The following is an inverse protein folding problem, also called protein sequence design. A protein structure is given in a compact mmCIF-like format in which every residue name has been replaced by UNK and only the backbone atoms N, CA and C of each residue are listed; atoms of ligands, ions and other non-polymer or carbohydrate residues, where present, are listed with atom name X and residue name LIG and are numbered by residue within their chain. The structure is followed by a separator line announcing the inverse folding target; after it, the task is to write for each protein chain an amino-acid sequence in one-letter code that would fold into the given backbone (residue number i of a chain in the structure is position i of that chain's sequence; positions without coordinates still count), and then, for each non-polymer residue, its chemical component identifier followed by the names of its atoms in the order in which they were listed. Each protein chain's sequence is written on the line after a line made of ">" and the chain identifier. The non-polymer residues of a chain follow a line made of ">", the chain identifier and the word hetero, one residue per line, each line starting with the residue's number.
data_IF_092795241031
#
_entry.id   IF_092795241031
#
_cell.length_a   1.000
_cell.length_b   1.000
_cell.length_c   1.000
_cell.angle_alpha   90.00
_cell.angle_beta   90.00
_cell.angle_gamma   90.00
#
_symmetry.space_group_name_H-M   'P 1'
#
loop_
_entity.id
_entity.type
_entity.pdbx_description
1 polymer ?
#
# COMPACT_ATOMS: atom_id res chain seq x y z
N UNK A 1 7.13 -39.21 14.20
CA UNK A 1 6.97 -40.01 13.14
C UNK A 1 5.84 -39.09 12.68
N UNK A 2 5.92 -39.02 11.23
CA UNK A 2 6.92 -38.16 10.48
C UNK A 2 6.50 -36.84 9.96
N UNK A 3 7.69 -35.60 10.46
CA UNK A 3 8.59 -35.39 9.67
C UNK A 3 8.36 -34.78 7.77
N UNK A 4 8.69 -33.62 7.87
CA UNK A 4 9.09 -32.92 6.12
C UNK A 4 7.56 -32.94 5.57
N UNK A 5 7.54 -31.60 4.60
CA UNK A 5 8.14 -30.89 3.68
C UNK A 5 7.87 -29.33 4.01
N UNK A 6 8.48 -28.30 4.42
CA UNK A 6 9.44 -27.71 3.33
C UNK A 6 9.23 -27.03 2.35
N UNK A 7 8.65 -25.82 1.98
CA UNK A 7 8.59 -25.24 0.68
C UNK A 7 9.75 -23.81 0.51
N UNK A 8 11.21 -24.38 0.94
CA UNK A 8 12.07 -23.24 0.85
C UNK A 8 12.10 -23.27 -0.87
N UNK A 9 13.14 -22.26 -1.56
CA UNK A 9 12.81 -21.20 -2.67
C UNK A 9 13.69 -22.61 -3.63
N UNK A 10 13.33 -23.04 -4.96
CA UNK A 10 13.77 -23.24 -5.56
C UNK A 10 13.57 -22.79 -6.93
N UNK A 11 14.59 -22.06 -7.27
CA UNK A 11 14.63 -21.32 -9.03
C UNK A 11 15.93 -22.09 -9.87
N UNK A 12 15.13 -22.52 -10.84
CA UNK A 12 15.55 -23.17 -12.23
C UNK A 12 14.72 -23.14 -13.16
N UNK A 13 14.58 -22.87 -14.14
CA UNK A 13 15.53 -21.88 -15.31
C UNK A 13 14.57 -20.90 -16.18
N UNK A 14 15.20 -20.31 -16.77
CA UNK A 14 15.15 -19.62 -18.14
C UNK A 14 13.53 -18.63 -18.94
N UNK A 15 13.47 -17.21 -18.79
CA UNK A 15 13.11 -16.27 -19.31
C UNK A 15 11.53 -16.44 -18.58
N UNK A 16 11.13 -16.03 -18.00
CA UNK A 16 9.84 -15.56 -17.36
C UNK A 16 10.05 -13.84 -16.97
N UNK A 17 9.53 -12.75 -17.53
CA UNK A 17 9.30 -11.35 -17.02
C UNK A 17 8.81 -11.33 -15.48
N UNK A 18 9.54 -10.87 -14.81
CA UNK A 18 9.69 -10.84 -13.40
C UNK A 18 8.04 -8.93 -13.64
N UNK A 19 6.48 -9.59 -13.27
CA UNK A 19 5.76 -8.58 -13.00
C UNK A 19 6.29 -8.07 -12.14
N UNK A 20 6.60 -6.51 -12.15
CA UNK A 20 6.50 -5.16 -11.22
C UNK A 20 5.51 -5.47 -10.16
N UNK A 21 5.99 -6.30 -9.26
CA UNK A 21 5.48 -5.76 -8.06
C UNK A 21 5.20 -4.37 -7.23
N UNK A 22 4.02 -4.27 -6.71
CA UNK A 22 4.19 -2.93 -6.39
C UNK A 22 5.35 -2.36 -5.23
N UNK A 23 5.67 -1.34 -5.38
CA UNK A 23 6.93 -0.52 -4.66
C UNK A 23 6.65 -0.29 -3.13
N UNK A 24 5.81 -0.91 -2.62
CA UNK A 24 5.67 -0.65 -1.16
C UNK A 24 6.42 -1.68 -0.50
N UNK A 25 7.65 -0.70 0.19
CA UNK A 25 8.70 -1.23 0.95
C UNK A 25 8.28 -1.63 2.65
N UNK A 26 8.04 -2.37 3.44
CA UNK A 26 7.24 -2.84 4.58
C UNK A 26 9.17 -3.03 5.40
N UNK A 27 9.72 -1.83 5.91
CA UNK A 27 10.50 -1.79 6.31
C UNK A 27 10.57 -2.12 8.20
N UNK A 28 10.82 -3.81 8.54
CA UNK A 28 11.44 -4.18 9.30
C UNK A 28 12.80 -4.00 9.86
N UNK A 29 12.87 -3.01 10.90
CA UNK A 29 13.90 -2.17 11.26
C UNK A 29 14.36 -3.04 12.64
N UNK A 30 15.98 -3.39 12.50
CA UNK A 30 16.67 -3.98 13.85
C UNK A 30 18.22 -3.72 13.63
N UNK A 31 18.52 -2.80 14.81
CA UNK A 31 19.69 -2.32 15.09
C UNK A 31 20.81 -1.59 14.68
N UNK A 32 20.92 0.07 14.62
CA UNK A 32 21.58 0.73 15.09
C UNK A 32 20.86 1.22 16.01
N UNK A 33 21.80 2.04 17.37
CA UNK A 33 20.98 3.13 18.67
C UNK A 33 20.08 4.04 17.76
N UNK A 34 19.68 3.55 17.45
CA UNK A 34 18.17 5.13 16.80
C UNK A 34 17.05 5.11 17.28
N UNK A 35 16.08 5.71 18.08
CA UNK A 35 14.72 5.87 18.36
C UNK A 35 14.05 5.16 17.24
N UNK A 36 13.34 4.70 16.81
CA UNK A 36 12.35 4.20 15.68
C UNK A 36 11.59 5.80 15.11
N UNK A 37 11.72 6.87 15.56
CA UNK A 37 12.09 8.17 14.97
C UNK A 37 13.17 8.31 13.99
N UNK A 38 14.68 8.41 14.56
CA UNK A 38 15.38 8.74 13.68
C UNK A 38 15.59 7.52 12.70
N UNK A 39 15.37 6.39 12.97
CA UNK A 39 15.58 5.32 11.93
C UNK A 39 14.50 5.68 10.58
N UNK A 40 13.56 6.10 10.94
CA UNK A 40 12.45 6.58 10.06
C UNK A 40 12.75 7.79 9.09
N UNK A 41 13.25 8.54 10.09
CA UNK A 41 13.85 10.34 9.08
C UNK A 41 15.47 9.82 8.33
N UNK A 42 16.21 9.00 8.34
CA UNK A 42 17.25 8.25 7.96
C UNK A 42 17.18 7.31 6.90
N UNK A 43 15.21 6.90 6.31
CA UNK A 43 14.97 6.42 5.59
C UNK A 43 14.28 7.05 4.48
N UNK A 44 13.80 8.40 5.17
CA UNK A 44 12.86 9.46 4.23
C UNK A 44 13.88 10.08 3.68
N UNK A 45 15.49 10.74 4.33
CA UNK A 45 16.24 10.92 3.87
C UNK A 45 17.02 10.13 2.85
N UNK A 46 17.53 8.84 2.72
CA UNK A 46 17.55 7.96 2.16
C UNK A 46 16.75 7.94 0.64
N UNK A 47 15.11 7.89 0.93
CA UNK A 47 14.02 7.89 -0.24
C UNK A 47 13.99 9.48 -1.58
N UNK A 48 14.38 10.21 -0.08
CA UNK A 48 14.41 11.50 -0.57
C UNK A 48 15.11 11.85 -2.11
N UNK A 49 16.87 11.76 -1.42
CA UNK A 49 17.85 11.44 -2.40
C UNK A 49 18.41 10.82 -3.40
N UNK A 50 17.09 10.10 -3.36
CA UNK A 50 16.98 8.79 -4.46
C UNK A 50 16.26 8.09 -5.89
N UNK A 51 15.21 8.70 -4.89
CA UNK A 51 14.03 9.10 -5.98
C UNK A 51 13.37 10.11 -6.60
N UNK A 52 13.41 10.26 -7.99
CA UNK A 52 12.89 11.26 -8.32
C UNK A 52 11.36 11.14 -8.88
N UNK A 53 10.71 11.93 -7.76
CA UNK A 53 9.10 11.57 -8.46
C UNK A 53 8.92 11.86 -10.27
N UNK A 54 9.30 12.98 -10.71
CA UNK A 54 9.22 12.95 -11.82
C UNK A 54 9.68 12.73 -12.69
N UNK A 55 10.50 11.51 -12.49
CA UNK A 55 10.58 10.13 -13.81
C UNK A 55 9.84 8.86 -13.24
N UNK A 56 9.13 8.97 -12.41
CA UNK A 56 8.07 7.77 -11.87
C UNK A 56 6.82 7.57 -12.66
N UNK A 57 6.89 6.63 -13.55
CA UNK A 57 5.41 5.99 -13.84
C UNK A 57 4.91 4.63 -12.92
N UNK A 58 3.56 4.75 -12.49
CA UNK A 58 3.23 3.58 -11.80
C UNK A 58 1.88 2.92 -11.91
N UNK A 59 1.21 2.02 -11.79
CA UNK A 59 -0.33 1.71 -11.57
C UNK A 59 -0.79 1.66 -10.59
N UNK A 60 0.32 2.10 -9.81
CA UNK A 60 -0.69 2.27 -8.05
C UNK A 60 0.17 3.91 -7.89
N UNK A 61 -1.15 4.22 -6.62
CA UNK A 61 -1.34 5.35 -6.60
C UNK A 61 -0.45 6.10 -5.24
N UNK A 62 0.90 6.82 -5.36
CA UNK A 62 1.56 7.38 -4.54
C UNK A 62 1.70 8.93 -4.13
N UNK A 63 1.46 9.62 -3.05
CA UNK A 63 0.83 10.98 -3.04
C UNK A 63 2.73 11.60 -3.00
N UNK A 64 3.53 10.80 -3.14
CA UNK A 64 5.00 11.42 -2.61
C UNK A 64 6.24 10.55 -3.00
N UNK A 65 7.52 10.95 -2.85
CA UNK A 65 8.50 10.58 -2.50
C UNK A 65 8.26 8.66 -1.65
N UNK A 66 7.84 9.62 0.03
CA UNK A 66 7.24 8.11 0.67
C UNK A 66 6.08 9.04 0.36
N UNK A 67 5.23 7.75 0.29
CA UNK A 67 3.81 7.89 0.00
C UNK A 67 3.09 8.06 1.40
N UNK A 68 3.46 6.82 2.49
CA UNK A 68 2.91 6.77 3.96
C UNK A 68 3.25 6.25 4.97
N UNK A 69 3.83 6.53 5.84
CA UNK A 69 4.43 5.77 7.14
C UNK A 69 3.57 5.68 8.14
N UNK A 70 3.14 4.24 8.04
CA UNK A 70 2.72 3.75 9.89
C UNK A 70 3.03 3.24 10.87
N UNK A 71 2.24 4.04 11.84
CA UNK A 71 2.90 3.31 13.49
C UNK A 71 1.97 2.80 14.10
N UNK A 72 1.94 1.19 13.93
CA UNK A 72 1.47 0.38 14.58
C UNK A 72 1.63 0.03 16.14
N UNK A 73 0.67 0.38 17.23
CA UNK A 73 1.19 0.15 18.11
C UNK A 73 1.31 -1.68 19.03
N UNK A 74 2.33 -1.78 19.48
CA UNK A 74 3.00 -3.30 19.80
C UNK A 74 2.99 -4.05 20.78
N UNK A 75 2.20 -4.95 21.32
CA UNK A 75 2.72 -5.07 22.71
C UNK A 75 1.86 -4.32 23.98
N UNK A 76 2.49 -3.60 24.55
CA UNK A 76 1.70 -2.73 25.62
C UNK A 76 1.45 -1.20 25.53
N UNK A 77 2.15 -0.91 24.14
CA UNK A 77 2.36 0.36 23.85
C UNK A 77 0.68 0.95 23.18
N UNK A 78 -0.29 1.64 23.60
CA UNK A 78 -1.49 2.69 23.38
C UNK A 78 -1.20 2.96 21.89
N UNK A 79 -2.67 3.06 21.49
CA UNK A 79 -3.00 3.78 20.29
C UNK A 79 -2.29 5.30 20.22
N UNK A 80 -2.53 5.75 21.21
CA UNK A 80 -2.37 7.14 21.78
C UNK A 80 -0.58 7.62 21.72
N UNK A 81 0.02 6.62 22.22
CA UNK A 81 1.51 6.64 21.78
C UNK A 81 1.92 6.59 20.49
N UNK A 82 1.23 5.73 19.89
CA UNK A 82 1.68 6.11 18.53
C UNK A 82 1.39 6.99 17.74
N UNK A 83 0.46 7.15 18.14
CA UNK A 83 -0.41 8.57 17.08
C UNK A 83 0.97 9.66 17.84
N UNK A 84 0.75 9.99 18.90
CA UNK A 84 2.16 11.04 19.53
C UNK A 84 3.21 10.76 18.53
N UNK A 85 4.01 9.76 18.53
CA UNK A 85 5.02 9.35 17.70
C UNK A 85 4.59 9.97 16.37
N UNK A 86 3.61 9.67 15.45
CA UNK A 86 3.49 9.55 14.07
C UNK A 86 3.41 11.29 14.35
N UNK A 87 2.96 12.21 15.20
CA UNK A 87 3.02 13.31 15.09
C UNK A 87 4.19 14.08 15.08
N UNK A 88 5.44 13.47 16.14
CA UNK A 88 6.73 13.77 16.52
C UNK A 88 7.30 13.20 15.02
N UNK A 89 7.39 12.62 14.64
CA UNK A 89 7.80 12.41 13.20
C UNK A 89 7.67 13.14 11.72
N UNK A 90 6.44 13.63 12.16
CA UNK A 90 5.69 14.16 10.85
C UNK A 90 6.38 15.93 11.14
N UNK A 91 6.40 16.32 12.23
CA UNK A 91 6.87 17.66 12.38
C UNK A 91 8.64 17.62 12.31
N UNK A 92 9.11 16.69 12.66
CA UNK A 92 10.75 16.45 12.23
C UNK A 92 11.04 16.75 10.32
N UNK A 93 10.12 15.69 10.10
CA UNK A 93 10.24 15.30 8.39
C UNK A 93 9.86 16.75 7.91
N UNK A 94 8.95 17.74 8.29
CA UNK A 94 8.27 18.65 7.59
C UNK A 94 9.64 19.71 7.94
N UNK A 95 9.86 19.91 9.40
CA UNK A 95 10.88 20.65 9.00
C UNK A 95 11.93 20.69 8.46
N UNK A 96 12.60 19.33 8.92
CA UNK A 96 13.88 18.91 8.31
C UNK A 96 13.76 18.93 6.03
N UNK A 97 13.17 18.48 5.96
CA UNK A 97 13.21 18.31 4.09
C UNK A 97 12.11 19.79 3.89
N UNK A 98 11.52 19.80 5.05
CA UNK A 98 10.59 21.03 3.99
C UNK A 98 9.36 20.77 3.15
N UNK A 99 9.18 19.58 3.04
CA UNK A 99 8.07 18.96 2.95
C UNK A 99 6.83 18.93 3.12
N UNK A 100 5.28 18.91 2.38
CA UNK A 100 3.84 18.72 2.98
C UNK A 100 3.96 17.44 3.80
N UNK A 101 3.87 17.31 5.12
CA UNK A 101 3.26 16.00 5.77
C UNK A 101 1.94 16.32 6.01
N UNK A 102 1.50 15.05 5.52
CA UNK A 102 -0.28 14.91 6.13
C UNK A 102 -0.55 13.71 7.28
N UNK A 103 -0.98 14.11 8.46
CA UNK A 103 -1.73 13.08 9.26
C UNK A 103 -2.92 12.64 8.58
N UNK A 104 -3.02 11.09 9.15
CA UNK A 104 -4.46 10.52 8.73
C UNK A 104 -4.48 9.30 10.37
N UNK A 105 -5.83 9.09 10.66
CA UNK A 105 -5.88 8.14 11.34
C UNK A 105 -6.22 8.67 12.81
N UNK A 106 -5.65 8.02 13.51
CA UNK A 106 -5.08 8.50 15.28
C UNK A 106 -4.75 10.34 15.29
N UNK A 107 -3.72 9.65 14.35
CA UNK A 107 -2.44 11.15 14.30
C UNK A 107 -2.85 12.10 14.14
N UNK A 108 -4.36 12.06 12.98
CA UNK A 108 -5.05 13.60 12.52
C UNK A 108 -6.15 13.78 13.73
N UNK A 109 -6.40 15.57 13.53
CA UNK A 109 -6.94 16.08 14.78
C UNK A 109 -8.36 15.61 14.93
N UNK A 110 -9.28 15.14 13.86
CA UNK A 110 -10.48 14.73 13.44
C UNK A 110 -10.34 13.30 13.37
N UNK A 111 -9.56 12.00 13.21
CA UNK A 111 -9.22 10.91 13.41
C UNK A 111 -10.26 10.74 11.68
N UNK A 112 -8.93 11.64 10.79
CA UNK A 112 -9.58 11.23 9.44
C UNK A 112 -8.92 10.07 8.40
N UNK A 113 -9.16 9.39 8.10
CA UNK A 113 -8.78 8.62 6.88
C UNK A 113 -8.03 8.91 5.81
N UNK A 114 -7.11 8.07 5.65
CA UNK A 114 -5.82 8.06 4.34
C UNK A 114 -6.90 8.28 3.11
N UNK A 115 -7.40 7.29 2.81
CA UNK A 115 -8.81 7.73 1.59
C UNK A 115 -9.28 8.99 1.58
N UNK A 116 -9.69 10.40 2.68
CA UNK A 116 -10.13 11.07 2.14
C UNK A 116 -9.48 12.41 2.42
N UNK A 117 -7.99 12.02 2.97
CA UNK A 117 -7.09 12.88 2.88
C UNK A 117 -6.87 12.91 0.89
N UNK A 118 -6.20 11.52 0.52
CA UNK A 118 -6.10 11.39 -0.85
C UNK A 118 -7.42 12.01 -1.56
N UNK A 119 -8.87 11.83 -1.60
CA UNK A 119 -9.79 12.23 -2.21
C UNK A 119 -9.71 13.75 -2.45
N UNK A 120 -9.42 14.62 -1.31
CA UNK A 120 -9.37 15.97 -1.18
C UNK A 120 -8.05 16.72 -1.85
N UNK A 121 -7.48 15.90 -1.94
CA UNK A 121 -5.73 16.44 -2.71
C UNK A 121 -6.13 16.39 -4.49
N UNK A 122 -7.16 15.76 -4.95
CA UNK A 122 -7.54 15.56 -6.20
C UNK A 122 -6.58 13.71 -6.18
N UNK A 123 -6.18 13.12 -5.69
CA UNK A 123 -5.38 12.11 -5.98
C UNK A 123 -6.12 11.22 -6.48
N UNK A 124 -7.23 10.45 -6.43
CA UNK A 124 -7.55 9.22 -7.23
C UNK A 124 -8.07 9.67 -8.81
N UNK A 125 -7.51 10.85 -9.43
CA UNK A 125 -7.63 10.63 -10.94
C UNK A 125 -5.90 10.66 -11.43
N UNK A 126 -6.29 9.65 -12.43
CA UNK A 126 -4.63 9.18 -13.17
C UNK A 126 -4.25 10.64 -13.79
N UNK A 127 -3.42 10.95 -13.16
CA UNK A 127 -2.72 12.40 -14.27
C UNK A 127 -1.41 11.68 -15.54
N UNK A 128 -1.63 10.39 -16.05
CA UNK A 128 -0.47 9.99 -16.49
C UNK A 128 -1.45 8.72 -17.46
N UNK A 129 -1.54 8.95 -19.16
CA UNK A 129 -1.82 7.88 -19.85
C UNK A 129 -3.19 7.10 -19.64
N UNK A 130 -4.08 7.99 -18.84
CA UNK A 130 -5.67 7.71 -18.72
C UNK A 130 -5.38 6.40 -17.01
N UNK A 131 -4.81 5.63 -17.05
CA UNK A 131 -4.64 4.68 -16.29
C UNK A 131 -3.48 4.73 -15.11
N UNK A 132 -2.61 5.80 -14.97
CA UNK A 132 -1.09 5.51 -14.70
C UNK A 132 -0.86 6.83 -13.98
N UNK A 133 -0.55 6.88 -13.10
CA UNK A 133 0.60 7.96 -11.94
C UNK A 133 1.86 8.18 -12.17
N UNK A 134 1.85 9.75 -12.72
CA UNK A 134 3.24 10.10 -12.79
C UNK A 134 3.00 11.45 -11.70
N UNK A 135 4.60 11.58 -11.35
CA UNK A 135 5.02 12.30 -10.04
C UNK A 135 4.91 14.08 -10.52
N UNK A 136 4.52 14.18 -11.88
CA UNK A 136 5.14 15.51 -12.53
C UNK A 136 3.22 16.16 -12.31
N UNK A 137 2.75 17.16 -11.94
CA UNK A 137 1.10 17.83 -12.58
C UNK A 137 1.26 17.08 -14.89
N UNK A 138 0.16 17.43 -15.30
CA UNK A 138 0.46 17.12 -16.51
C UNK A 138 -0.77 18.39 -16.90
N UNK A 139 0.09 19.33 -17.71
CA UNK A 139 -0.59 20.26 -18.87
C UNK A 139 -1.45 19.61 -19.31
N UNK A 140 -2.95 20.22 -18.93
CA UNK A 140 -4.38 19.54 -19.93
C UNK A 140 -4.03 19.44 -21.34
N UNK A 141 -3.52 19.95 -21.98
CA UNK A 141 -2.91 20.28 -23.07
C UNK A 141 -2.00 18.40 -23.76
N UNK A 142 -1.58 18.02 -23.19
CA UNK A 142 -1.21 16.86 -23.25
C UNK A 142 -2.06 15.24 -23.06
N UNK A 143 -3.41 15.81 -22.05
CA UNK A 143 -4.31 14.81 -21.97
C UNK A 143 -5.32 14.10 -23.08
N UNK A 144 -5.40 15.01 -23.97
CA UNK A 144 -6.27 14.85 -25.24
C UNK A 144 -5.75 14.02 -26.23
N UNK A 145 -4.35 13.47 -26.41
CA UNK A 145 -3.78 12.59 -27.14
C UNK A 145 -3.33 11.44 -26.65
N UNK A 146 -3.75 9.92 -27.64
CA UNK A 146 -3.57 9.27 -27.39
C UNK A 146 -5.18 8.00 -26.66
N UNK A 147 -6.05 7.79 -27.57
CA UNK A 147 -6.81 6.44 -27.08
C UNK A 147 -7.43 5.74 -28.15
N UNK A 148 -6.82 4.19 -27.69
CA UNK A 148 -7.90 2.73 -27.39
C UNK A 148 -8.23 3.00 -25.84
N UNK A 149 -9.35 3.08 -25.44
CA UNK A 149 -9.74 3.02 -24.38
C UNK A 149 -9.79 1.46 -23.89
N UNK A 150 -9.02 1.22 -23.08
CA UNK A 150 -8.70 0.13 -22.74
C UNK A 150 -10.21 -0.22 -22.00
N UNK A 151 -10.90 -1.21 -22.50
CA UNK A 151 -12.48 -1.48 -21.72
C UNK A 151 -12.72 -1.39 -20.43
N UNK A 152 -11.63 -2.49 -20.06
CA UNK A 152 -11.30 -3.17 -18.55
C UNK A 152 -11.19 -1.97 -17.42
N UNK A 153 -10.88 -0.81 -17.85
CA UNK A 153 -10.47 0.13 -17.05
C UNK A 153 -11.79 0.30 -16.09
N UNK A 154 -13.26 0.41 -17.07
CA UNK A 154 -14.05 1.02 -16.74
C UNK A 154 -14.42 -0.19 -15.83
N UNK A 155 -14.61 -1.58 -15.95
CA UNK A 155 -14.91 -2.41 -15.41
C UNK A 155 -14.09 -2.49 -13.96
N UNK A 156 -12.68 -2.66 -13.57
CA UNK A 156 -11.85 -2.66 -12.70
C UNK A 156 -12.48 -1.33 -11.83
N UNK A 157 -12.96 -0.29 -12.27
CA UNK A 157 -13.28 0.98 -11.44
C UNK A 157 -14.87 0.42 -10.70
N UNK A 158 -15.55 -0.21 -11.64
CA UNK A 158 -16.78 -0.57 -10.74
C UNK A 158 -17.20 -1.42 -9.95
N UNK A 159 -16.04 -2.43 -10.05
CA UNK A 159 -15.79 -3.38 -9.19
C UNK A 159 -15.30 -3.33 -7.69
N UNK A 160 -14.28 -2.34 -7.97
CA UNK A 160 -13.55 -1.85 -6.84
C UNK A 160 -14.82 -0.89 -6.29
N UNK A 161 -15.48 0.03 -6.85
CA UNK A 161 -16.70 0.61 -5.93
C UNK A 161 -17.34 -0.06 -5.27
N UNK A 162 -17.76 -1.22 -5.73
CA UNK A 162 -18.62 -2.10 -4.87
C UNK A 162 -18.49 -2.60 -3.44
N UNK A 163 -16.78 -3.29 -3.82
CA UNK A 163 -16.72 -3.63 -2.88
C UNK A 163 -15.87 -2.61 -1.76
N UNK A 164 -15.70 -1.55 -1.89
CA UNK A 164 -15.26 -0.75 -1.21
C UNK A 164 -16.51 0.08 0.00
N UNK A 165 -15.78 0.41 0.78
CA UNK A 165 -16.78 0.70 1.94
C UNK A 165 -17.99 2.02 1.61
N UNK A 166 -16.66 2.62 0.89
CA UNK A 166 -17.75 4.30 0.75
C UNK A 166 -18.51 3.93 -0.40
N UNK A 167 -18.45 2.86 -1.36
CA UNK A 167 -19.18 2.67 -1.87
C UNK A 167 -20.62 1.98 -1.79
N UNK A 168 -20.63 1.78 -0.58
CA UNK A 168 -21.80 0.33 -0.02
C UNK A 168 -21.60 -1.00 0.06
N UNK A 169 -19.99 -0.84 0.02
CA UNK A 169 -19.26 -2.32 -0.55
C UNK A 169 -19.12 -3.34 1.20
N UNK A 170 -17.94 -3.87 1.44
CA UNK A 170 -17.63 -4.53 2.54
C UNK A 170 -17.46 -3.42 3.81
N UNK A 171 -18.01 -3.25 4.99
CA UNK A 171 -17.10 -2.75 5.87
C UNK A 171 -15.79 -2.77 6.02
N UNK A 172 -15.19 -1.55 6.09
CA UNK A 172 -13.71 -0.98 7.02
C UNK A 172 -12.77 -2.19 5.31
N UNK A 173 -13.23 -1.82 4.60
CA UNK A 173 -12.41 -2.45 3.38
C UNK A 173 -12.22 -0.93 2.21
N UNK A 174 -11.39 -0.63 1.85
CA UNK A 174 -11.01 0.18 1.10
C UNK A 174 -10.17 -0.61 -0.07
N UNK A 175 -11.07 0.11 -1.47
CA UNK A 175 -10.61 -0.98 -2.54
C UNK A 175 -10.16 0.33 -3.55
N UNK A 176 -9.38 0.03 -4.39
CA UNK A 176 -8.75 0.16 -6.22
C UNK A 176 -8.77 -0.56 -6.98
N UNK A 177 -9.21 -0.12 -8.03
CA UNK A 177 -9.26 -0.85 -9.47
C UNK A 177 -7.88 -0.72 -9.92
N UNK A 178 -6.94 -1.65 -10.63
CA UNK A 178 -5.45 -1.12 -11.38
C UNK A 178 -6.09 -2.04 -12.26
N UNK A 179 -5.20 -1.22 -13.15
CA UNK A 179 -5.15 -1.78 -14.61
C UNK A 179 -3.88 -2.16 -14.92
N UNK A 180 -3.20 -3.22 -15.43
CA UNK A 180 -1.85 -4.01 -15.81
C UNK A 180 -2.08 -4.50 -17.31
N UNK A 181 -1.35 -3.51 -18.01
CA UNK A 181 -1.44 -3.96 -19.44
C UNK A 181 -2.40 -3.81 -19.87
N UNK A 182 -2.75 -4.95 -21.06
CA UNK A 182 -3.81 -4.82 -21.86
C UNK A 182 -4.78 -5.50 -21.57
N UNK A 183 -4.52 -6.77 -20.75
CA UNK A 183 -5.57 -7.43 -20.36
C UNK A 183 -5.52 -8.44 -19.03
N UNK A 184 -4.90 -7.67 -18.29
CA UNK A 184 -5.52 -8.31 -16.62
C UNK A 184 -5.71 -6.67 -15.83
N UNK A 185 -6.71 -7.24 -15.01
CA UNK A 185 -7.03 -5.92 -13.78
C UNK A 185 -6.81 -6.65 -12.34
N UNK A 186 -6.46 -5.61 -11.51
CA UNK A 186 -6.17 -6.29 -10.02
C UNK A 186 -7.32 -4.97 -9.26
N UNK A 187 -7.99 -5.87 -8.38
CA UNK A 187 -8.75 -5.11 -7.36
C UNK A 187 -7.57 -5.07 -6.00
N UNK A 188 -7.02 -4.09 -5.76
CA UNK A 188 -6.50 -3.99 -4.81
C UNK A 188 -6.90 -3.67 -3.61
N UNK A 189 -7.30 -4.34 -2.40
CA UNK A 189 -7.91 -3.89 -1.20
C UNK A 189 -7.07 -4.37 -0.05
N UNK A 190 -7.19 -3.28 0.64
CA UNK A 190 -6.61 -2.34 2.13
C UNK A 190 -7.96 -3.17 3.48
N UNK A 191 -7.48 -3.95 3.50
CA UNK A 191 -8.36 -4.71 5.59
C UNK A 191 -8.21 -3.66 6.26
N UNK A 192 -9.04 -2.43 6.80
CA UNK A 192 -8.66 -1.88 7.94
C UNK A 192 -8.76 -2.50 9.19
N UNK A 193 -10.19 -3.29 9.10
CA UNK A 193 -10.28 -4.08 10.50
C UNK A 193 -10.23 -5.98 9.81
N UNK A 194 -9.03 -6.43 9.70
CA UNK A 194 -8.73 -7.90 8.96
C UNK A 194 -9.68 -8.43 10.49
N UNK A 195 -10.14 -8.53 11.45
CA UNK A 195 -10.60 -9.36 12.40
C UNK A 195 -12.01 -9.55 11.94
N UNK A 196 -12.80 -8.41 11.65
CA UNK A 196 -14.09 -8.06 10.95
C UNK A 196 -14.75 -8.43 9.69
N UNK A 197 -13.86 -8.18 8.86
CA UNK A 197 -13.61 -8.53 7.12
C UNK A 197 -12.31 -9.16 6.77
N UNK A 198 -12.58 -10.59 6.40
CA UNK A 198 -10.75 -11.46 6.59
C UNK A 198 -11.30 -11.47 4.89
N UNK A 199 -9.78 -11.82 4.32
CA UNK A 199 -9.50 -12.06 3.34
C UNK A 199 -10.52 -12.42 2.17
N UNK A 200 -10.95 -13.47 2.40
CA UNK A 200 -11.83 -14.85 2.17
C UNK A 200 -12.94 -14.02 1.93
N UNK A 201 -13.42 -13.09 2.63
CA UNK A 201 -14.99 -12.21 2.39
C UNK A 201 -14.90 -11.06 0.90
N UNK A 202 -13.65 -10.83 0.91
CA UNK A 202 -12.87 -9.95 -0.20
C UNK A 202 -13.11 -10.41 -1.20
N UNK A 203 -12.29 -11.69 -1.15
CA UNK A 203 -12.51 -12.51 -2.18
C UNK A 203 -13.75 -12.77 -3.04
N UNK A 204 -14.12 -13.45 -1.89
CA UNK A 204 -15.93 -13.90 -2.43
C UNK A 204 -16.90 -12.75 -3.10
N UNK A 205 -16.34 -11.55 -2.17
CA UNK A 205 -17.25 -10.56 -3.55
C UNK A 205 -16.74 -10.09 -4.60
N UNK A 206 -14.88 -10.14 -4.67
CA UNK A 206 -14.48 -9.87 -6.05
C UNK A 206 -14.98 -10.56 -6.88
N UNK A 207 -15.08 -11.98 -6.69
CA UNK A 207 -15.70 -13.25 -7.92
C UNK A 207 -17.06 -13.10 -8.13
N UNK A 208 -17.97 -12.51 -7.14
CA UNK A 208 -19.20 -12.46 -7.57
C UNK A 208 -19.81 -10.88 -8.23
N UNK A 209 -18.92 -9.92 -8.17
CA UNK A 209 -19.07 -8.85 -9.16
C UNK A 209 -18.66 -8.92 -10.70
N UNK A 210 -17.26 -9.57 -10.60
CA UNK A 210 -16.66 -9.97 -11.77
C UNK A 210 -17.57 -11.10 -12.44
N UNK A 211 -18.07 -11.96 -11.52
CA UNK A 211 -18.69 -12.93 -12.78
C UNK A 211 -20.06 -12.39 -13.05
N UNK A 212 -20.35 -10.69 -12.45
CA UNK A 212 -21.53 -10.23 -13.49
C UNK A 212 -20.80 -9.33 -14.45
N UNK A 213 -19.72 -9.11 -14.89
CA UNK A 213 -19.08 -8.56 -15.68
C UNK A 213 -18.49 -9.46 -16.59
N UNK A 214 -18.49 -11.06 -16.70
CA UNK A 214 -17.91 -11.98 -17.01
C UNK A 214 -16.66 -12.71 -17.33
N UNK A 215 -16.45 -12.18 -15.82
CA UNK A 215 -14.85 -11.96 -15.94
C UNK A 215 -14.43 -13.12 -14.90
N UNK A 216 -13.37 -14.28 -14.90
CA UNK A 216 -12.83 -14.44 -14.42
C UNK A 216 -11.92 -13.98 -13.46
N UNK A 217 -12.02 -14.26 -12.19
CA UNK A 217 -10.66 -14.37 -10.74
C UNK A 217 -9.95 -15.10 -10.34
N UNK A 218 -8.56 -14.57 -10.28
CA UNK A 218 -7.57 -15.74 -9.46
C UNK A 218 -7.50 -15.42 -8.10
N UNK A 219 -6.99 -16.63 -7.41
CA UNK A 219 -6.72 -16.38 -5.85
C UNK A 219 -5.64 -15.24 -5.79
N UNK A 220 -6.45 -14.61 -4.97
CA UNK A 220 -5.85 -13.11 -4.04
C UNK A 220 -4.48 -13.27 -3.08
N UNK A 221 -3.69 -12.26 -3.17
CA UNK A 221 -2.59 -12.69 -2.39
C UNK A 221 -2.58 -11.40 -1.54
N UNK A 222 -1.70 -11.64 -0.50
CA UNK A 222 -1.76 -10.49 0.43
C UNK A 222 -0.45 -9.60 -0.03
N UNK A 223 -0.08 -8.44 0.21
CA UNK A 223 1.17 -8.02 0.04
C UNK A 223 2.07 -7.78 1.59
N UNK A 224 1.52 -7.94 2.79
CA UNK A 224 1.58 -7.83 3.92
C UNK A 224 2.16 -8.85 4.67
N UNK A 225 3.01 -8.42 5.52
CA UNK A 225 2.95 -9.90 6.66
C UNK A 225 1.60 -9.97 7.63
N UNK A 226 1.15 -10.34 8.32
CA UNK A 226 0.18 -10.58 9.82
C UNK A 226 0.90 -10.42 10.67
N UNK A 227 -0.03 -10.25 11.52
CA UNK A 227 0.63 -9.71 12.84
C UNK A 227 1.48 -10.58 13.60
N UNK A 228 0.92 -11.75 13.21
CA UNK A 228 1.34 -12.87 14.19
C UNK A 228 3.29 -12.81 13.93
N UNK A 229 3.03 -13.40 12.08
CA UNK A 229 4.38 -12.96 11.40
C UNK A 229 4.78 -11.90 12.04
N UNK A 230 4.97 -10.71 12.07
CA UNK A 230 5.72 -9.42 12.71
C UNK A 230 6.06 -9.84 13.96
N UNK A 231 5.09 -9.72 14.85
CA UNK A 231 5.46 -10.53 16.08
C UNK A 231 6.39 -11.47 16.02
N UNK A 232 6.68 -12.59 15.69
CA UNK A 232 7.35 -13.84 15.26
C UNK A 232 8.93 -13.46 14.81
N UNK A 233 8.97 -12.33 14.05
CA UNK A 233 10.51 -12.13 13.16
C UNK A 233 10.83 -11.20 14.22
N UNK A 234 10.18 -10.58 15.33
CA UNK A 234 10.85 -9.33 16.38
C UNK A 234 11.17 -10.47 17.01
N UNK A 235 10.18 -11.36 17.91
CA UNK A 235 10.82 -12.04 18.93
C UNK A 235 12.28 -13.32 18.44
N UNK A 236 12.03 -13.41 17.62
CA UNK A 236 13.06 -14.12 16.41
C UNK A 236 13.92 -13.09 16.78
N UNK A 237 14.41 -12.00 16.41
CA UNK A 237 15.04 -11.14 16.14
C UNK A 237 15.83 -10.51 17.63
N UNK A 238 15.06 -10.41 18.69
CA UNK A 238 15.24 -10.30 20.14
C UNK A 238 15.98 -11.71 20.83
N UNK A 239 15.77 -12.88 20.19
CA UNK A 239 16.00 -13.72 21.44
C UNK A 239 17.05 -14.71 20.41
N UNK A 240 17.47 -14.27 19.70
CA UNK A 240 18.68 -14.44 18.87
C UNK A 240 20.35 -13.77 19.26
N UNK A 241 19.56 -12.31 19.57
CA UNK A 241 20.11 -11.37 20.26
C UNK A 241 21.02 -11.61 21.95
N UNK A 242 20.03 -12.18 22.53
CA UNK A 242 20.06 -12.57 24.04
C UNK A 242 21.16 -13.73 24.26
N UNK A 243 21.51 -14.85 22.82
CA UNK A 243 22.63 -15.94 22.87
C UNK A 243 24.04 -15.62 23.36
N UNK A 244 24.62 -14.11 22.72
CA UNK A 244 25.73 -13.31 22.49
C UNK A 244 25.78 -12.36 23.57
#
# INVERSE_FOLDING_TARGET
>A
MRNHEKKEAIEISSSSKKKKAANQSVLLCCKIFFSLQQTVLAMVEAAYGTINLEQHSGTHLRLGVVDDIVLHPLARVSLDEAAWLAKAVATDIGSLFQVPVFLYGAAHPTGKALDSIRWELGYYRPNFMGNQWAGWTMPEILYKARRRANPYVSVAYRIARMVNARGGGLPTVQSLGLVHGENSIEIACMLLEPNRVGGDRVQSRVEMFAAQEGLDVETGYFTDSSLEMILDKYLNLISANRAE
#
